data_IF_799446078658
#
_entry.id   IF_799446078658
#
_cell.length_a   1.000
_cell.length_b   1.000
_cell.length_c   1.000
_cell.angle_alpha   90.00
_cell.angle_beta   90.00
_cell.angle_gamma   90.00
#
_symmetry.space_group_name_H-M   'P 1'
#
loop_
_entity.id
_entity.type
_entity.pdbx_description
1 polymer ?
#
# COMPACT_ATOMS: atom_id res chain seq x y z
N UNK A 1 -7.89 25.18 -13.61
CA UNK A 1 -6.59 25.06 -12.54
C UNK A 1 -7.17 23.68 -12.84
N UNK A 2 -5.49 23.23 -12.95
CA UNK A 2 -5.33 21.41 -12.54
C UNK A 2 -5.59 21.28 -10.75
N UNK A 3 -5.58 19.95 -10.10
CA UNK A 3 -5.60 19.30 -8.97
C UNK A 3 -4.33 19.50 -8.07
N UNK A 4 -3.13 19.60 -9.17
CA UNK A 4 -1.77 19.15 -8.76
C UNK A 4 -1.42 21.06 -8.53
N UNK A 5 -1.89 22.05 -9.78
CA UNK A 5 -1.80 23.39 -9.25
C UNK A 5 -2.13 24.38 -8.31
N UNK A 6 -3.47 23.78 -8.24
CA UNK A 6 -4.51 24.26 -6.57
C UNK A 6 -3.22 23.49 -5.53
N UNK A 7 -3.43 22.55 -5.20
CA UNK A 7 -2.02 21.84 -4.29
C UNK A 7 -1.41 22.99 -3.56
N UNK A 8 -0.16 22.73 -4.78
CA UNK A 8 0.60 23.82 -5.41
C UNK A 8 0.50 25.12 -4.70
N UNK A 9 -0.07 25.70 -5.39
CA UNK A 9 -0.43 27.05 -4.93
C UNK A 9 -0.67 27.43 -3.29
N UNK A 10 -2.02 26.45 -2.77
CA UNK A 10 -2.32 26.24 -1.55
C UNK A 10 -1.02 26.22 -0.90
N UNK A 11 -0.01 25.04 -0.77
CA UNK A 11 1.24 25.04 0.01
C UNK A 11 1.88 26.18 -0.43
N UNK A 12 2.38 26.66 -1.11
CA UNK A 12 3.04 28.30 -1.20
C UNK A 12 2.16 29.10 -0.54
N UNK A 13 1.25 29.51 -0.39
CA UNK A 13 0.63 30.30 0.80
C UNK A 13 0.61 30.20 2.17
N UNK A 14 1.49 28.61 2.21
CA UNK A 14 1.56 27.90 3.99
C UNK A 14 0.43 27.34 3.89
N UNK A 15 -0.59 26.99 3.41
CA UNK A 15 -1.95 25.98 4.04
C UNK A 15 -1.36 24.29 3.67
N UNK A 16 -1.26 24.14 5.11
CA UNK A 16 -1.53 22.58 4.73
C UNK A 16 -2.43 21.77 4.77
N UNK A 17 -2.04 20.98 3.96
CA UNK A 17 -3.85 19.95 3.93
C UNK A 17 -2.96 18.90 3.97
N UNK A 18 -3.96 17.92 5.02
CA UNK A 18 -3.97 17.03 5.64
C UNK A 18 -5.42 15.75 5.59
N UNK A 19 -4.90 14.62 5.31
CA UNK A 19 -6.37 13.60 4.98
C UNK A 19 -6.76 13.23 6.88
N UNK A 20 -7.64 13.30 7.36
CA UNK A 20 -8.30 12.72 8.42
C UNK A 20 -9.04 11.66 8.21
N UNK A 21 -8.98 10.46 7.61
CA UNK A 21 -9.75 9.19 7.14
C UNK A 21 -10.69 9.51 5.71
N UNK A 22 -11.93 9.76 5.76
CA UNK A 22 -12.57 10.49 4.72
C UNK A 22 -12.27 12.38 4.59
N UNK A 23 -11.68 12.50 5.44
CA UNK A 23 -11.56 14.41 5.41
C UNK A 23 -10.54 15.06 4.88
N UNK A 24 -10.69 15.97 4.74
CA UNK A 24 -10.01 16.92 4.05
C UNK A 24 -9.42 18.08 5.65
N UNK A 25 -8.54 18.33 6.45
CA UNK A 25 -8.02 19.34 7.16
C UNK A 25 -7.68 20.13 6.40
N UNK A 26 -7.79 21.56 6.81
CA UNK A 26 -6.99 23.00 6.33
C UNK A 26 -6.18 23.27 7.41
N UNK A 27 -5.14 23.43 7.41
CA UNK A 27 -4.05 24.27 8.71
C UNK A 27 -3.36 25.42 7.60
N UNK A 28 -4.26 26.36 7.80
CA UNK A 28 -3.59 27.64 7.30
C UNK A 28 -3.45 28.79 8.17
N UNK A 29 -2.59 29.68 7.72
CA UNK A 29 -2.51 31.00 8.09
C UNK A 29 -3.95 32.32 8.07
N UNK A 30 -4.13 33.29 8.92
CA UNK A 30 -5.43 33.83 8.41
C UNK A 30 -5.30 34.44 7.14
N UNK A 31 -6.58 34.60 6.79
CA UNK A 31 -6.62 35.34 5.00
C UNK A 31 -5.60 34.34 3.93
N UNK A 32 -5.31 33.21 4.23
CA UNK A 32 -4.55 32.72 3.09
C UNK A 32 -5.35 31.62 2.61
N UNK A 33 -6.62 31.73 2.95
CA UNK A 33 -8.03 30.94 2.05
C UNK A 33 -8.87 31.36 1.68
N UNK A 34 -9.18 31.36 0.61
CA UNK A 34 -10.24 31.86 0.22
C UNK A 34 -11.63 31.42 -0.38
N UNK A 35 -12.46 31.67 -0.51
CA UNK A 35 -14.18 31.00 -0.59
C UNK A 35 -13.88 29.99 -1.62
N UNK A 36 -12.93 30.79 -3.03
CA UNK A 36 -12.75 30.00 -4.32
C UNK A 36 -11.95 28.54 -4.21
N UNK A 37 -10.75 28.70 -3.38
CA UNK A 37 -10.17 27.52 -2.84
C UNK A 37 -11.03 26.50 -2.11
N UNK A 38 -11.95 26.73 -0.98
CA UNK A 38 -12.95 25.85 -0.28
C UNK A 38 -14.28 25.24 -1.50
N UNK A 39 -14.76 25.97 -2.56
CA UNK A 39 -15.12 25.67 -3.18
C UNK A 39 -14.16 24.63 -4.14
N UNK A 40 -13.24 24.81 -4.93
CA UNK A 40 -12.40 23.69 -5.92
C UNK A 40 -11.88 22.68 -5.21
N UNK A 41 -11.61 22.79 -3.65
CA UNK A 41 -11.17 21.40 -2.69
C UNK A 41 -12.53 20.66 -2.24
N UNK A 42 -13.90 21.48 -2.53
CA UNK A 42 -14.85 20.99 -1.94
C UNK A 42 -15.41 19.26 -3.34
N UNK A 43 -15.26 20.36 -5.00
CA UNK A 43 -15.62 20.19 -6.17
C UNK A 43 -14.62 18.76 -6.33
N UNK A 44 -13.51 18.61 -6.03
CA UNK A 44 -12.50 17.52 -6.76
C UNK A 44 -11.93 16.51 -5.09
N UNK A 45 -12.39 16.78 -3.64
CA UNK A 45 -12.23 16.21 -2.55
C UNK A 45 -11.86 15.14 -2.65
N UNK A 46 -12.10 14.12 -3.50
CA UNK A 46 -12.30 12.65 -3.85
C UNK A 46 -11.20 12.44 -4.16
N UNK A 47 -10.60 13.32 -5.26
CA UNK A 47 -9.66 13.43 -6.36
C UNK A 47 -7.89 13.91 -5.27
N UNK A 48 -8.83 14.46 -4.07
CA UNK A 48 -7.37 15.38 -3.52
C UNK A 48 -7.10 13.86 -2.39
N UNK A 49 -7.91 13.42 -1.46
CA UNK A 49 -7.71 12.20 -0.76
C UNK A 49 -7.18 11.14 -1.19
N UNK A 50 -7.19 10.63 -2.22
CA UNK A 50 -6.54 9.75 -3.42
C UNK A 50 -5.29 10.35 -3.40
N UNK A 51 -5.05 11.52 -3.77
CA UNK A 51 -3.59 11.77 -4.44
C UNK A 51 -2.95 12.46 -3.08
N UNK A 52 -3.22 12.58 -1.83
CA UNK A 52 -2.61 12.45 -0.43
C UNK A 52 -2.14 10.82 0.25
N UNK A 53 -3.28 9.83 0.26
CA UNK A 53 -3.12 8.72 0.44
C UNK A 53 -2.00 8.23 -0.04
N UNK A 54 -1.60 8.36 -1.53
CA UNK A 54 -0.78 7.96 -1.97
C UNK A 54 0.87 8.36 -2.25
N UNK A 55 0.50 9.95 -1.83
CA UNK A 55 2.35 10.26 -1.09
C UNK A 55 2.45 10.33 0.20
N UNK A 56 1.32 9.62 0.92
CA UNK A 56 1.74 8.94 2.38
C UNK A 56 1.85 7.51 2.35
N UNK A 57 1.99 7.12 1.01
CA UNK A 57 2.07 5.31 1.28
C UNK A 57 1.15 4.68 1.65
N UNK A 58 -0.25 4.98 1.89
CA UNK A 58 -1.55 4.58 2.02
C UNK A 58 -2.10 4.20 0.94
N UNK A 59 -2.82 3.41 1.08
CA UNK A 59 -3.72 2.29 0.49
C UNK A 59 -4.47 3.69 -0.27
N UNK A 60 -5.07 3.70 -1.18
CA UNK A 60 -5.52 5.00 -2.85
C UNK A 60 -6.84 4.75 -2.07
N UNK A 61 -7.83 3.97 -1.84
CA UNK A 61 -9.24 3.37 -1.13
C UNK A 61 -8.98 2.72 -0.13
N UNK A 62 -10.72 2.14 0.51
CA UNK A 62 -10.74 1.39 1.28
C UNK A 62 -10.66 -0.37 0.32
N UNK A 63 -11.30 -0.24 -1.12
CA UNK A 63 -11.27 -1.28 -1.41
C UNK A 63 -9.69 -2.11 -1.37
N UNK A 64 -8.72 -1.15 -1.29
CA UNK A 64 -7.13 -1.12 -1.68
C UNK A 64 -6.80 -1.92 -0.81
N UNK A 65 -7.42 -0.98 0.69
CA UNK A 65 -7.02 -1.69 2.09
C UNK A 65 -7.33 -2.92 2.44
N UNK A 66 -8.84 -3.32 2.07
CA UNK A 66 -9.63 -4.26 2.03
C UNK A 66 -8.59 -5.59 1.06
N UNK A 67 -8.15 -5.51 0.26
CA UNK A 67 -7.21 -6.11 -0.14
C UNK A 67 -6.12 -6.39 -0.24
N UNK A 68 -5.50 -5.03 0.66
CA UNK A 68 -3.89 -5.20 1.72
C UNK A 68 -4.42 -5.91 2.57
N UNK A 69 -5.62 -6.11 3.49
CA UNK A 69 -5.69 -6.93 4.48
C UNK A 69 -5.80 -8.61 3.78
N UNK A 70 -5.17 -8.85 3.48
CA UNK A 70 -4.64 -10.17 3.41
C UNK A 70 -4.12 -10.72 4.63
N UNK A 71 -4.34 -11.83 5.08
CA UNK A 71 -4.17 -12.84 6.53
C UNK A 71 -2.36 -11.74 7.34
N UNK A 72 -2.47 -11.06 7.49
CA UNK A 72 -1.10 -11.45 8.44
C UNK A 72 -1.09 -12.46 9.59
N UNK A 73 -0.42 -13.18 8.78
CA UNK A 73 0.02 -14.76 9.37
C UNK A 73 0.43 -13.93 11.24
N UNK A 74 -0.57 -14.55 11.97
CA UNK A 74 -0.25 -14.16 13.02
C UNK A 74 0.75 -15.39 13.68
N UNK A 75 2.04 -14.37 13.97
CA UNK A 75 3.40 -15.17 14.34
C UNK A 75 3.06 -16.28 15.16
N UNK A 76 2.40 -16.14 16.89
CA UNK A 76 1.58 -17.21 17.37
C UNK A 76 1.19 -18.43 16.71
N UNK A 77 0.69 -18.57 15.53
CA UNK A 77 0.19 -19.73 14.66
C UNK A 77 1.49 -20.23 14.10
N UNK A 78 2.53 -19.52 14.03
CA UNK A 78 3.71 -20.38 13.51
C UNK A 78 4.29 -21.46 14.19
N UNK A 79 4.26 -22.50 13.90
CA UNK A 79 4.81 -23.58 14.86
C UNK A 79 6.57 -23.74 14.86
N UNK A 80 7.28 -23.64 15.48
CA UNK A 80 8.94 -23.76 15.46
C UNK A 80 8.95 -25.10 15.06
N UNK A 81 10.33 -25.16 14.34
CA UNK A 81 10.96 -26.31 13.64
C UNK A 81 11.45 -27.04 15.23
N UNK A 82 11.23 -28.46 14.83
CA UNK A 82 11.45 -29.81 15.66
C UNK A 82 13.06 -29.91 15.86
N UNK A 83 13.53 -29.70 14.78
CA UNK A 83 15.16 -29.69 14.43
C UNK A 83 16.35 -28.72 15.25
N UNK A 84 15.62 -27.35 14.84
CA UNK A 84 16.99 -26.18 14.82
C UNK A 84 15.99 -25.40 16.49
N UNK A 85 14.59 -24.95 16.39
CA UNK A 85 13.78 -24.07 17.45
C UNK A 85 13.57 -23.19 17.24
N UNK A 86 14.06 -22.79 15.84
CA UNK A 86 13.16 -21.73 14.88
C UNK A 86 12.17 -21.62 14.55
N UNK A 87 11.29 -20.45 14.23
CA UNK A 87 10.08 -20.55 13.52
C UNK A 87 10.36 -21.07 11.94
N UNK A 88 9.40 -21.87 11.77
CA UNK A 88 8.87 -22.44 10.42
C UNK A 88 8.34 -21.08 9.23
N UNK A 89 9.38 -20.63 7.98
CA UNK A 89 9.42 -19.61 7.13
C UNK A 89 8.76 -20.01 6.13
N UNK A 90 8.51 -21.39 5.65
CA UNK A 90 7.81 -21.76 4.20
C UNK A 90 6.34 -22.37 4.60
N UNK A 91 5.68 -22.02 4.18
CA UNK A 91 3.47 -22.69 4.04
C UNK A 91 3.50 -22.92 2.44
N UNK A 92 3.24 -23.95 2.88
CA UNK A 92 2.72 -25.07 1.77
C UNK A 92 1.54 -24.43 1.16
N UNK A 93 0.86 -25.10 0.03
CA UNK A 93 -0.69 -24.95 -0.37
C UNK A 93 -1.90 -25.92 0.13
N UNK A 94 -1.14 -26.53 1.11
CA UNK A 94 -2.19 -27.41 2.14
C UNK A 94 -1.64 -27.04 3.23
N UNK A 95 -1.40 -25.96 4.02
CA UNK A 95 -1.16 -24.89 5.27
C UNK A 95 0.30 -25.61 5.55
N UNK A 96 0.55 -26.45 5.90
CA UNK A 96 1.57 -27.41 5.98
C UNK A 96 2.96 -26.23 6.38
N UNK A 97 3.66 -26.18 7.48
CA UNK A 97 4.76 -25.68 7.66
C UNK A 97 6.09 -26.22 7.93
N UNK A 98 7.03 -25.20 7.10
CA UNK A 98 8.63 -25.83 7.09
C UNK A 98 9.50 -25.03 7.10
N UNK A 99 10.73 -25.52 8.19
CA UNK A 99 11.90 -24.87 8.14
C UNK A 99 12.82 -24.76 6.92
N UNK A 100 12.83 -23.27 5.81
CA UNK A 100 13.82 -23.68 5.37
C UNK A 100 15.07 -23.81 5.21
N UNK A 101 15.67 -23.31 6.52
CA UNK A 101 17.05 -24.10 6.58
C UNK A 101 17.39 -25.15 7.60
N UNK A 102 16.52 -26.51 7.52
CA UNK A 102 16.08 -27.91 7.99
C UNK A 102 16.03 -28.51 7.05
N UNK A 103 14.89 -28.18 6.04
CA UNK A 103 14.22 -28.55 5.37
C UNK A 103 14.97 -28.03 3.74
N UNK A 104 15.63 -28.79 3.07
CA UNK A 104 16.31 -27.94 1.97
C UNK A 104 15.30 -28.14 0.53
N UNK A 105 14.41 -29.16 0.84
CA UNK A 105 13.21 -29.36 -0.13
C UNK A 105 12.71 -28.11 0.13
N UNK A 106 12.28 -27.31 1.47
CA UNK A 106 11.66 -26.94 1.15
C UNK A 106 12.11 -24.95 0.61
N UNK A 107 13.09 -24.93 1.36
CA UNK A 107 13.40 -24.10 0.33
C UNK A 107 14.12 -24.11 -0.88
N UNK A 108 14.22 -24.80 -1.77
CA UNK A 108 14.05 -25.40 -3.17
C UNK A 108 12.71 -25.01 -3.84
N UNK A 109 11.43 -25.54 -2.96
CA UNK A 109 10.42 -25.13 -3.47
C UNK A 109 9.70 -23.45 -3.40
N UNK A 110 10.41 -22.85 -2.17
CA UNK A 110 10.31 -21.66 -2.07
C UNK A 110 10.68 -20.45 -3.22
N UNK A 111 12.43 -20.93 -3.47
CA UNK A 111 12.89 -20.39 -4.65
C UNK A 111 12.52 -20.79 -5.71
N UNK A 112 11.83 -21.90 -5.99
CA UNK A 112 11.22 -22.39 -7.33
C UNK A 112 10.11 -20.90 -7.65
N UNK A 113 8.80 -21.19 -6.53
CA UNK A 113 8.26 -20.09 -7.04
C UNK A 113 8.61 -18.99 -6.75
N UNK A 114 9.40 -17.94 -6.12
CA UNK A 114 9.52 -16.93 -6.07
C UNK A 114 9.81 -15.97 -7.59
N UNK A 115 10.69 -17.59 -8.38
CA UNK A 115 11.12 -17.25 -9.84
C UNK A 115 10.11 -17.64 -10.82
N UNK A 116 9.18 -18.11 -10.20
CA UNK A 116 7.80 -18.03 -11.02
C UNK A 116 7.37 -16.84 -11.09
N UNK A 117 6.91 -16.56 -9.36
CA UNK A 117 6.34 -15.36 -9.37
C UNK A 117 6.33 -14.16 -10.36
N UNK A 118 8.39 -13.67 -9.94
CA UNK A 118 8.77 -13.00 -10.54
C UNK A 118 8.84 -13.03 -12.16
N UNK A 119 8.71 -14.45 -12.79
CA UNK A 119 8.94 -14.04 -14.62
C UNK A 119 7.51 -13.70 -14.86
N UNK A 120 5.87 -14.39 -13.96
CA UNK A 120 4.79 -14.15 -13.98
C UNK A 120 4.71 -12.40 -14.04
N UNK A 121 5.14 -11.70 -13.05
CA UNK A 121 4.41 -10.32 -12.87
C UNK A 121 5.44 -9.92 -14.04
N UNK A 122 6.80 -10.03 -14.01
CA UNK A 122 7.35 -9.24 -15.61
C UNK A 122 6.20 -9.44 -16.76
N UNK A 123 5.73 -10.56 -17.31
CA UNK A 123 4.99 -10.39 -18.06
C UNK A 123 3.59 -9.86 -18.34
N UNK A 124 3.12 -9.87 -16.41
CA UNK A 124 1.91 -9.13 -16.28
C UNK A 124 1.96 -7.40 -16.91
N UNK A 125 3.31 -7.18 -16.64
CA UNK A 125 4.12 -5.57 -16.55
C UNK A 125 3.66 -5.47 -18.18
N UNK A 126 4.48 -6.19 -18.73
CA UNK A 126 4.74 -6.14 -20.42
C UNK A 126 3.51 -6.06 -21.10
N UNK A 127 2.67 -6.83 -20.73
CA UNK A 127 1.20 -7.17 -21.11
C UNK A 127 0.14 -5.63 -20.99
N UNK A 128 0.27 -5.21 -20.03
CA UNK A 128 -0.43 -3.94 -19.51
C UNK A 128 -0.20 -2.79 -20.00
N UNK A 129 1.23 -2.72 -20.67
CA UNK A 129 1.72 -1.49 -21.58
C UNK A 129 1.65 -1.56 -22.91
N UNK A 130 0.82 -2.69 -23.43
CA UNK A 130 0.95 -2.30 -25.16
C UNK A 130 -0.74 -2.83 -25.44
N UNK A 131 -0.97 -2.17 -24.32
CA UNK A 131 -2.82 -2.48 -24.21
C UNK A 131 -3.77 -0.80 -24.13
#
# INVERSE_FOLDING_TARGET
>A
MTLLALLTDLSARGVIVTVAGDAIELDAPADALTDDDVVALRESKPDIIRLLRLADGLPVDDDAAATLALDEVDPAGVPTCKSCGGLCDVQTLDDRWHCSHCDPLAEHRRRRTERLLRSAAAIRYTGNRNG
#
